data_IF_215574335497
#
_entry.id   IF_215574335497
#
_cell.length_a   1.000
_cell.length_b   1.000
_cell.length_c   1.000
_cell.angle_alpha   90.00
_cell.angle_beta   90.00
_cell.angle_gamma   90.00
#
_symmetry.space_group_name_H-M   'P 1'
#
loop_
_entity.id
_entity.type
_entity.pdbx_description
1 polymer ?
#
# COMPACT_ATOMS: atom_id res chain seq x y z
N UNK A 1 -18.82 14.07 -8.86
CA UNK A 1 -18.69 13.79 -7.44
C UNK A 1 -19.90 13.85 -6.87
N UNK A 2 -19.84 12.61 -6.20
CA UNK A 2 -20.38 12.68 -4.85
C UNK A 2 -20.12 12.33 -3.54
N UNK A 3 -20.76 13.38 -2.03
CA UNK A 3 -20.18 13.38 -1.34
C UNK A 3 -21.52 13.02 -0.32
N UNK A 4 -21.10 12.18 1.05
CA UNK A 4 -21.51 11.64 1.92
C UNK A 4 -21.99 12.17 3.27
N UNK A 5 -22.28 11.98 4.09
CA UNK A 5 -22.41 13.22 5.37
C UNK A 5 -20.87 13.03 6.33
N UNK A 6 -20.71 14.15 6.77
CA UNK A 6 -19.63 14.28 7.82
C UNK A 6 -18.45 14.04 7.45
N UNK A 7 -18.10 14.54 5.61
CA UNK A 7 -16.74 14.60 4.90
C UNK A 7 -15.81 15.98 5.37
N UNK A 8 -14.77 15.76 5.76
CA UNK A 8 -13.84 16.43 6.23
C UNK A 8 -12.92 16.77 5.31
N UNK A 9 -12.43 17.63 4.55
CA UNK A 9 -11.88 17.90 3.39
C UNK A 9 -10.72 19.34 4.12
N UNK A 10 -9.57 18.78 4.15
CA UNK A 10 -8.86 19.88 4.47
C UNK A 10 -8.30 20.87 3.10
N UNK A 11 -7.40 22.20 3.51
CA UNK A 11 -7.12 22.89 2.04
C UNK A 11 -6.10 22.29 1.18
N UNK A 12 -6.19 22.56 0.20
CA UNK A 12 -5.26 21.58 -1.01
C UNK A 12 -5.47 20.41 -1.64
N UNK A 13 -6.84 20.26 -1.47
CA UNK A 13 -7.42 18.89 -2.28
C UNK A 13 -7.32 18.93 -3.65
N UNK A 14 -7.25 17.65 -4.01
CA UNK A 14 -7.72 18.11 -5.79
C UNK A 14 -8.59 16.84 -5.93
N UNK A 15 -9.88 17.04 -6.34
CA UNK A 15 -10.75 16.14 -6.53
C UNK A 15 -11.21 15.60 -8.04
N UNK A 16 -11.07 15.69 -8.56
CA UNK A 16 -11.22 15.24 -9.91
C UNK A 16 -12.45 14.44 -10.46
N UNK A 17 -13.07 14.27 -11.54
CA UNK A 17 -14.03 13.44 -12.06
C UNK A 17 -14.25 12.10 -11.57
N UNK A 18 -15.16 11.45 -11.95
CA UNK A 18 -15.89 10.26 -11.35
C UNK A 18 -15.51 9.68 -9.70
N UNK A 19 -15.35 10.73 -8.66
CA UNK A 19 -15.04 10.42 -7.77
C UNK A 19 -16.62 10.33 -6.40
N UNK A 20 -16.48 9.24 -5.85
CA UNK A 20 -17.69 8.80 -4.83
C UNK A 20 -17.30 8.80 -3.36
N UNK A 21 -17.57 9.29 -2.13
CA UNK A 21 -16.84 9.31 -1.50
C UNK A 21 -18.46 9.22 -0.15
N UNK A 22 -17.90 8.53 0.56
CA UNK A 22 -19.02 7.92 1.84
C UNK A 22 -19.23 8.84 2.93
N UNK A 23 -19.73 8.55 3.80
CA UNK A 23 -19.69 9.48 5.30
C UNK A 23 -18.71 9.21 6.09
N UNK A 24 -18.22 9.85 6.84
CA UNK A 24 -17.20 10.42 7.88
C UNK A 24 -15.81 10.26 7.65
N UNK A 25 -16.20 10.56 6.19
CA UNK A 25 -14.64 10.69 5.37
C UNK A 25 -13.63 11.96 6.09
N UNK A 26 -12.38 11.18 5.65
CA UNK A 26 -11.32 12.21 6.12
C UNK A 26 -10.71 12.44 4.99
N UNK A 27 -10.23 13.55 4.39
CA UNK A 27 -9.22 13.72 3.29
C UNK A 27 -8.51 15.25 3.17
N UNK A 28 -6.99 14.53 3.70
CA UNK A 28 -5.67 15.59 4.26
C UNK A 28 -5.40 16.37 3.41
N UNK A 29 -4.58 17.19 3.32
CA UNK A 29 -4.13 18.36 2.71
C UNK A 29 -3.03 17.73 1.58
N UNK A 30 -2.62 18.36 0.16
CA UNK A 30 -2.25 18.17 -0.58
C UNK A 30 -2.58 16.57 -1.83
N UNK A 31 -3.86 16.09 -1.14
CA UNK A 31 -4.39 14.46 -1.87
C UNK A 31 -5.05 14.71 -3.47
N UNK A 32 -4.72 14.24 -4.26
CA UNK A 32 -5.45 13.74 -5.36
C UNK A 32 -6.08 12.99 -5.50
N UNK A 33 -7.16 12.80 -6.50
CA UNK A 33 -7.84 11.72 -5.94
C UNK A 33 -8.68 11.88 -7.56
N UNK A 34 -8.65 10.90 -8.42
CA UNK A 34 -9.59 10.84 -9.28
C UNK A 34 -9.74 9.18 -9.96
N UNK A 35 -11.61 9.29 -10.40
CA UNK A 35 -12.02 8.09 -10.92
C UNK A 35 -11.88 6.95 -9.81
N UNK A 36 -12.18 7.22 -8.12
CA UNK A 36 -11.78 6.43 -6.84
C UNK A 36 -13.19 6.43 -6.04
N UNK A 37 -13.65 4.72 -5.76
CA UNK A 37 -14.50 5.30 -4.92
C UNK A 37 -14.17 4.92 -2.96
N UNK A 38 -14.52 5.78 -2.65
CA UNK A 38 -14.44 6.11 -1.19
C UNK A 38 -15.30 5.47 -0.05
N UNK A 39 -15.44 4.70 0.71
CA UNK A 39 -16.59 4.07 1.56
C UNK A 39 -16.50 5.00 2.54
N UNK A 40 -17.21 4.43 3.49
CA UNK A 40 -17.32 5.53 4.86
C UNK A 40 -16.01 5.26 6.15
N UNK A 41 -15.76 5.96 6.72
CA UNK A 41 -15.05 6.18 7.63
C UNK A 41 -13.59 5.80 7.40
N UNK A 42 -13.32 6.63 6.38
CA UNK A 42 -12.11 6.27 5.66
C UNK A 42 -10.89 7.31 5.74
N UNK A 43 -9.56 7.51 5.69
CA UNK A 43 -9.00 8.53 6.52
C UNK A 43 -8.02 8.11 5.03
N UNK A 44 -7.58 9.30 4.12
CA UNK A 44 -6.92 9.01 2.76
C UNK A 44 -5.75 10.93 3.28
N UNK A 45 -4.42 10.31 3.13
CA UNK A 45 -3.26 11.23 3.01
C UNK A 45 -2.92 11.66 4.68
N UNK A 46 -2.20 13.24 4.15
CA UNK A 46 -1.65 14.18 3.83
C UNK A 46 -0.77 13.42 2.26
N UNK A 47 -0.60 14.10 1.11
CA UNK A 47 0.02 13.69 0.15
C UNK A 47 -0.24 12.72 -0.52
N UNK A 48 -1.56 11.83 -0.61
CA UNK A 48 -2.12 10.45 -1.13
C UNK A 48 -2.47 10.85 -2.97
N UNK A 49 -1.98 10.31 -3.15
CA UNK A 49 -3.00 10.11 -4.83
C UNK A 49 -3.52 9.15 -5.09
N UNK A 50 -5.01 9.03 -5.65
CA UNK A 50 -5.54 7.90 -5.72
C UNK A 50 -6.48 7.90 -7.26
N UNK A 51 -5.59 7.01 -7.59
CA UNK A 51 -6.11 6.76 -9.56
C UNK A 51 -6.91 6.12 -9.74
N UNK A 52 -7.88 6.35 -10.96
CA UNK A 52 -9.07 5.77 -11.94
C UNK A 52 -8.76 4.03 -11.19
N UNK A 53 -9.85 3.23 -10.68
CA UNK A 53 -10.14 2.32 -10.13
C UNK A 53 -10.00 1.38 -9.04
N UNK A 54 -9.60 2.48 -7.88
CA UNK A 54 -9.15 2.64 -6.90
C UNK A 54 -10.19 2.15 -5.88
N UNK A 55 -10.68 1.27 -4.74
CA UNK A 55 -11.40 1.30 -4.34
C UNK A 55 -11.17 1.41 -2.55
N UNK A 56 -11.52 2.17 -1.88
CA UNK A 56 -11.33 2.13 -0.42
C UNK A 56 -12.63 1.79 -0.03
N UNK A 57 -12.32 0.78 0.87
CA UNK A 57 -13.82 -0.01 1.85
C UNK A 57 -13.56 0.46 3.26
N UNK A 58 -14.51 0.27 4.22
CA UNK A 58 -14.84 0.60 5.53
C UNK A 58 -13.76 0.42 6.45
N UNK A 59 -13.33 1.80 6.69
CA UNK A 59 -12.34 2.09 7.49
C UNK A 59 -10.93 1.85 7.32
N UNK A 60 -10.37 1.67 6.06
CA UNK A 60 -9.07 1.83 5.46
C UNK A 60 -8.82 3.21 5.72
N UNK A 61 -7.18 2.66 5.78
CA UNK A 61 -6.22 4.13 5.73
C UNK A 61 -5.40 4.25 4.43
N UNK A 62 -5.21 5.05 3.86
CA UNK A 62 -4.58 5.44 3.38
C UNK A 62 -3.54 6.91 3.32
N UNK A 63 -2.39 6.48 3.85
CA UNK A 63 -1.36 7.82 4.37
C UNK A 63 -0.24 8.31 3.14
N UNK A 64 0.47 9.38 3.95
CA UNK A 64 1.54 10.05 3.04
C UNK A 64 2.24 9.21 2.00
N UNK A 65 2.50 10.13 1.41
CA UNK A 65 2.87 9.48 -0.17
C UNK A 65 2.67 8.13 -0.51
N UNK A 66 1.74 8.14 -0.60
CA UNK A 66 0.99 6.75 -0.87
C UNK A 66 0.38 6.64 -2.51
N UNK A 67 0.64 6.25 -3.59
CA UNK A 67 0.11 5.95 -4.40
C UNK A 67 -0.81 4.72 -5.08
N UNK A 68 -2.30 4.83 -5.20
CA UNK A 68 -3.06 3.89 -6.14
C UNK A 68 -3.61 3.69 -7.13
N UNK A 69 -3.64 2.85 -7.57
CA UNK A 69 -4.19 2.59 -8.71
C UNK A 69 -5.13 1.52 -9.44
N UNK A 70 -5.77 1.52 -9.80
CA UNK A 70 -6.65 0.12 -10.18
C UNK A 70 -6.90 -1.03 -8.87
N UNK A 71 -7.11 -0.71 -7.94
CA UNK A 71 -6.70 -1.19 -6.76
C UNK A 71 -7.81 -1.11 -5.60
N UNK A 72 -8.23 -2.22 -5.03
CA UNK A 72 -9.02 -2.64 -3.87
C UNK A 72 -8.44 -2.37 -2.05
N UNK A 73 -8.56 -1.82 -1.24
CA UNK A 73 -8.14 -1.82 0.21
C UNK A 73 -9.11 -2.28 0.91
N UNK A 74 -9.88 -3.18 1.29
CA UNK A 74 -10.43 -3.92 1.86
C UNK A 74 -10.27 -2.88 3.58
N UNK A 75 -11.72 -3.67 4.25
CA UNK A 75 -11.97 -3.18 5.62
C UNK A 75 -10.76 -3.22 6.49
N UNK A 76 -10.60 -1.87 7.16
CA UNK A 76 -9.61 -2.13 8.36
C UNK A 76 -8.12 -1.56 7.91
N UNK A 77 -7.37 -2.31 6.35
CA UNK A 77 -6.60 -2.17 6.52
C UNK A 77 -5.79 -0.90 5.57
N UNK A 78 -4.49 -1.06 6.15
CA UNK A 78 -3.88 0.51 6.05
C UNK A 78 -2.55 0.65 5.19
N UNK A 79 -2.70 1.55 4.49
CA UNK A 79 -1.31 1.74 3.51
C UNK A 79 -0.86 2.81 4.03
N UNK A 80 0.38 3.14 4.82
CA UNK A 80 0.53 4.35 6.02
C UNK A 80 1.86 5.10 5.05
N UNK A 81 2.41 4.40 4.14
CA UNK A 81 3.70 5.41 3.93
C UNK A 81 4.16 4.94 2.42
N UNK A 82 4.80 6.00 1.63
CA UNK A 82 5.44 5.97 0.85
C UNK A 82 5.34 4.30 -0.10
N UNK A 83 4.27 4.05 -0.03
CA UNK A 83 3.90 2.87 -1.58
C UNK A 83 3.50 2.98 -2.51
N UNK A 84 3.61 2.46 -3.62
CA UNK A 84 2.88 1.83 -4.81
C UNK A 84 2.20 1.32 -4.88
N UNK A 85 0.92 0.67 -4.71
CA UNK A 85 -0.29 -0.25 -5.00
C UNK A 85 -0.82 -0.24 -6.14
N UNK A 86 -0.63 -0.68 -6.85
CA UNK A 86 -1.83 -0.76 -8.46
C UNK A 86 -1.58 -2.37 -8.66
N UNK A 87 -2.97 -2.23 -9.25
CA UNK A 87 -3.65 -3.69 -9.95
C UNK A 87 -3.66 -4.99 -9.06
N UNK A 88 -3.94 -4.23 -7.16
CA UNK A 88 -3.81 -5.24 -6.38
C UNK A 88 -5.31 -5.04 -5.61
N UNK A 89 -5.42 -6.38 -5.22
CA UNK A 89 -6.41 -6.57 -4.10
C UNK A 89 -5.67 -6.95 -2.44
N UNK A 90 -6.18 -5.82 -1.54
CA UNK A 90 -5.82 -5.80 -0.20
C UNK A 90 -6.75 -6.20 0.54
N UNK A 91 -6.70 -7.55 1.19
CA UNK A 91 -7.60 -8.15 2.12
C UNK A 91 -7.68 -7.33 3.75
N UNK A 92 -9.28 -7.82 4.03
CA UNK A 92 -9.10 -7.05 5.58
C UNK A 92 -8.32 -6.82 6.29
N UNK A 93 -8.23 -5.95 7.46
CA UNK A 93 -6.85 -6.18 8.21
C UNK A 93 -5.76 -6.26 7.72
N UNK A 94 -5.59 -5.96 7.00
CA UNK A 94 -4.09 -6.19 6.53
C UNK A 94 -3.11 -4.43 6.57
N UNK A 95 -2.16 -5.33 7.32
CA UNK A 95 -0.99 -4.04 6.99
C UNK A 95 0.55 -3.91 5.73
N UNK A 96 0.35 -2.77 4.99
CA UNK A 96 1.40 -2.62 4.10
C UNK A 96 2.54 -1.76 4.93
N UNK A 97 3.59 -2.11 4.80
CA UNK A 97 5.16 -1.85 5.36
C UNK A 97 4.58 -0.04 4.30
N UNK A 98 5.71 0.81 5.20
CA UNK A 98 6.28 1.94 4.27
C UNK A 98 7.26 1.25 3.20
N UNK A 99 7.16 1.99 1.70
CA UNK A 99 8.14 1.99 1.13
C UNK A 99 7.66 0.34 0.29
N UNK A 100 6.34 -0.49 0.59
CA UNK A 100 6.38 -1.50 -0.33
C UNK A 100 5.76 -1.26 -1.52
N UNK A 101 5.99 -1.81 -2.68
CA UNK A 101 5.85 -1.46 -4.13
C UNK A 101 5.26 -3.01 -4.41
N UNK A 102 3.94 -3.49 -5.08
CA UNK A 102 3.90 -3.82 -5.88
C UNK A 102 3.97 -3.84 -7.43
N UNK A 103 5.20 -4.70 -8.04
CA UNK A 103 5.54 -4.61 -9.01
C UNK A 103 4.47 -4.87 -10.26
N UNK A 104 3.75 -4.36 -11.06
CA UNK A 104 2.23 -5.10 -11.31
C UNK A 104 2.79 -4.53 -12.88
N UNK A 105 3.97 -4.72 -13.45
CA UNK A 105 3.89 -4.36 -14.87
C UNK A 105 5.24 -5.08 -15.36
N UNK A 106 5.30 -5.47 -16.41
CA UNK A 106 6.36 -6.90 -16.56
C UNK A 106 7.32 -6.05 -17.45
N UNK A 107 7.05 -5.30 -18.35
CA UNK A 107 7.70 -4.36 -19.41
C UNK A 107 6.21 -4.72 -20.81
N UNK A 108 5.45 -5.47 -20.69
CA UNK A 108 4.70 -5.59 -21.55
C UNK A 108 3.25 -5.55 -21.39
N UNK A 109 3.07 -6.46 -20.14
CA UNK A 109 1.32 -6.54 -19.54
C UNK A 109 1.70 -5.86 -18.24
N UNK A 110 -0.07 -5.69 -17.55
CA UNK A 110 0.00 -5.50 -16.09
C UNK A 110 -0.70 -6.60 -15.26
N UNK A 111 -0.12 -7.27 -14.59
CA UNK A 111 -0.64 -8.22 -13.47
C UNK A 111 -0.85 -8.10 -12.64
N UNK A 112 -1.29 -9.19 -11.68
CA UNK A 112 -1.99 -8.51 -10.82
C UNK A 112 -1.43 -8.97 -8.90
N UNK A 113 -1.73 -8.39 -8.45
CA UNK A 113 -1.09 -8.59 -6.66
C UNK A 113 -2.34 -8.82 -5.67
N UNK A 114 -2.29 -10.13 -5.64
CA UNK A 114 -3.98 -10.59 -4.52
C UNK A 114 -3.01 -10.26 -3.06
N UNK A 115 -3.39 -9.72 -1.89
CA UNK A 115 -3.02 -9.76 -1.04
C UNK A 115 -4.20 -10.48 0.05
N UNK A 116 -4.21 -11.29 0.51
CA UNK A 116 -5.61 -11.76 1.62
C UNK A 116 -5.28 -11.39 3.01
N UNK A 117 -6.66 -11.72 3.76
CA UNK A 117 -6.77 -11.05 5.00
C UNK A 117 -5.69 -11.26 5.86
N UNK A 118 -5.89 -10.53 7.08
CA UNK A 118 -5.02 -10.30 7.92
C UNK A 118 -2.95 -10.71 7.86
N UNK A 119 -3.04 -10.23 6.92
CA UNK A 119 -1.30 -10.01 6.40
C UNK A 119 -0.67 -8.82 6.79
N UNK A 120 0.18 -9.16 7.17
CA UNK A 120 1.60 -8.37 7.53
C UNK A 120 2.47 -8.27 6.63
N UNK A 121 2.75 -7.09 5.60
CA UNK A 121 4.03 -6.54 4.91
C UNK A 121 4.71 -5.85 5.72
N UNK A 122 6.03 -6.13 5.63
CA UNK A 122 7.15 -5.72 6.05
C UNK A 122 8.05 -4.41 5.06
N UNK A 123 8.05 -3.28 5.57
CA UNK A 123 8.89 -2.36 5.50
C UNK A 123 9.93 -2.47 4.15
N UNK A 124 9.39 -1.69 3.09
CA UNK A 124 10.79 -1.96 2.03
C UNK A 124 10.92 -2.82 0.83
N UNK A 125 8.97 -3.89 1.30
CA UNK A 125 9.31 -5.02 0.47
C UNK A 125 8.91 -4.67 -1.08
N UNK A 126 9.25 -5.06 -1.96
CA UNK A 126 8.80 -5.97 -3.56
C UNK A 126 7.56 -6.46 -3.66
N UNK A 127 6.51 -6.70 -3.94
CA UNK A 127 5.69 -7.57 -4.42
C UNK A 127 5.43 -7.79 -6.35
N UNK A 128 6.54 -8.98 -6.84
CA UNK A 128 6.67 -9.21 -8.07
C UNK A 128 4.95 -10.08 -8.54
N UNK A 129 4.22 -9.03 -9.42
CA UNK A 129 2.90 -10.23 -9.69
C UNK A 129 3.33 -10.88 -11.44
N UNK A 130 2.84 -11.34 -11.19
CA UNK A 130 1.51 -12.23 -10.48
C UNK A 130 2.11 -13.02 -9.24
N UNK A 131 1.50 -12.30 -8.29
CA UNK A 131 1.69 -12.86 -6.70
C UNK A 131 0.66 -13.02 -5.82
N UNK A 132 0.27 -13.74 -4.66
CA UNK A 132 -0.76 -13.89 -4.09
C UNK A 132 0.24 -14.43 -2.86
N UNK A 133 -0.40 -13.86 -1.83
CA UNK A 133 0.15 -13.77 -0.48
C UNK A 133 -1.30 -14.45 0.35
N UNK A 134 -1.22 -15.18 0.98
CA UNK A 134 -2.35 -16.04 1.32
C UNK A 134 -2.27 -15.25 2.79
N UNK A 135 -3.80 -15.64 3.65
CA UNK A 135 -4.22 -14.82 4.76
C UNK A 135 -3.49 -15.54 6.26
N UNK A 136 -3.10 -14.57 6.78
CA UNK A 136 -2.04 -14.76 7.88
C UNK A 136 -0.72 -14.89 8.25
N UNK A 137 -0.12 -14.36 7.13
CA UNK A 137 0.98 -14.45 6.25
C UNK A 137 1.50 -13.00 6.97
N UNK A 138 3.22 -13.36 6.99
CA UNK A 138 4.03 -12.62 6.90
C UNK A 138 5.06 -12.27 6.13
N UNK A 139 5.21 -11.43 5.57
CA UNK A 139 6.92 -10.72 4.73
C UNK A 139 7.41 -10.17 5.40
N UNK A 140 8.96 -10.28 5.97
CA UNK A 140 9.79 -9.70 6.30
C UNK A 140 10.44 -8.55 5.78
N UNK A 141 10.67 -7.43 6.50
CA UNK A 141 11.12 -6.45 5.66
C UNK A 141 11.96 -6.61 4.82
N UNK A 142 11.96 -5.46 3.65
CA UNK A 142 13.41 -5.10 2.55
C UNK A 142 13.19 -7.43 1.32
N UNK A 143 12.20 -7.62 1.67
CA UNK A 143 11.78 -9.22 1.10
C UNK A 143 11.49 -8.80 -0.62
N UNK A 144 11.83 -9.22 -1.60
CA UNK A 144 11.50 -9.75 -3.04
C UNK A 144 10.64 -10.54 -3.24
N UNK A 145 9.35 -10.77 -2.98
CA UNK A 145 8.56 -11.61 -3.12
C UNK A 145 7.88 -11.78 -4.42
N UNK A 146 8.49 -13.03 -5.33
CA UNK A 146 8.22 -13.63 -6.55
C UNK A 146 7.47 -14.75 -6.79
N UNK A 147 7.22 -15.47 -5.82
CA UNK A 147 5.79 -16.81 -5.37
C UNK A 147 5.44 -16.84 -4.39
N UNK A 148 4.40 -17.22 -4.61
CA UNK A 148 3.02 -17.86 -3.46
C UNK A 148 3.53 -17.69 -1.75
N UNK A 149 3.46 -16.69 -0.96
CA UNK A 149 3.45 -16.97 0.33
C UNK A 149 2.23 -17.76 1.06
N UNK A 150 2.33 -18.75 1.22
CA UNK A 150 1.20 -20.04 2.04
C UNK A 150 0.61 -19.35 3.32
N UNK A 151 -0.48 -19.65 3.82
CA UNK A 151 -1.15 -19.42 4.82
C UNK A 151 -0.25 -19.40 6.28
N UNK A 152 -0.01 -18.26 7.33
CA UNK A 152 0.40 -18.89 8.40
C UNK A 152 1.78 -18.26 8.32
N UNK A 153 2.46 -18.17 7.29
CA UNK A 153 4.11 -19.04 7.16
C UNK A 153 4.68 -16.92 6.99
N UNK A 154 6.19 -16.92 7.35
CA UNK A 154 6.93 -15.75 7.42
C UNK A 154 7.66 -16.11 6.04
N UNK A 155 7.17 -14.77 4.64
CA UNK A 155 8.60 -14.85 3.86
C UNK A 155 9.35 -14.13 4.06
N UNK A 156 10.75 -14.48 3.89
CA UNK A 156 11.95 -13.84 4.19
C UNK A 156 12.63 -13.86 2.71
N UNK A 157 13.51 -13.14 1.84
CA UNK A 157 14.36 -13.40 0.45
C UNK A 157 15.70 -12.33 1.09
N UNK A 158 15.74 -11.39 1.80
CA UNK A 158 17.05 -11.05 2.04
C UNK A 158 18.03 -11.70 2.79
N UNK A 159 19.02 -11.16 2.35
CA UNK A 159 20.73 -11.57 2.40
C UNK A 159 20.38 -11.82 4.35
N UNK A 160 21.41 -13.14 4.81
CA UNK A 160 22.18 -12.73 6.07
C UNK A 160 22.74 -11.07 6.20
N UNK A 161 22.27 -10.68 7.80
CA UNK A 161 23.49 -9.85 8.30
C UNK A 161 24.93 -10.20 8.31
N UNK A 162 25.43 -9.03 7.10
CA UNK A 162 27.41 -9.70 7.87
C UNK A 162 27.82 -8.59 8.49
N UNK A 163 28.67 -8.74 9.11
CA UNK A 163 29.14 -7.64 10.41
C UNK A 163 30.97 -7.52 10.39
N UNK A 164 31.41 -6.41 9.74
CA UNK A 164 33.33 -6.49 9.71
C UNK A 164 33.42 -5.82 11.02
N UNK A 165 34.30 -6.53 11.81
CA UNK A 165 34.95 -5.91 12.60
C UNK A 165 35.50 -5.05 12.50
N UNK A 166 35.90 -3.81 13.02
CA UNK A 166 37.26 -2.48 13.24
C UNK A 166 36.87 -2.48 11.50
N UNK A 167 36.14 -2.25 10.49
CA UNK A 167 36.21 -1.28 9.14
C UNK A 167 36.17 -0.16 9.26
N UNK A 168 36.19 0.81 10.65
CA UNK A 168 36.42 2.13 10.08
C UNK A 168 37.78 2.28 10.67
N UNK A 169 38.35 1.67 11.19
CA UNK A 169 40.20 1.51 11.77
C UNK A 169 40.74 0.74 10.08
N UNK A 170 40.47 -0.16 8.98
CA UNK A 170 40.81 -0.17 8.44
C UNK A 170 40.81 1.11 7.17
N UNK A 171 39.74 2.04 7.07
CA UNK A 171 39.08 3.12 6.16
C UNK A 171 40.43 4.28 6.32
N UNK A 172 40.60 4.36 8.14
CA UNK A 172 41.74 5.74 7.98
C UNK A 172 43.25 5.71 7.99
N UNK A 173 43.77 4.04 7.50
CA UNK A 173 44.60 3.81 7.01
C UNK A 173 45.40 3.93 5.11
N UNK A 174 44.76 4.58 4.50
CA UNK A 174 44.44 4.99 3.41
C UNK A 174 44.88 6.35 3.33
#
# INVERSE_FOLDING_TARGET
TVFGKNVTIEPYVVIGSKVKIGNNVQIKSFTHIEGTRIENNVIVGPYARLRKGTILKHGSKIGNFVETKNSSISNNSKVNHLSYIGDTLVGKNSNIGAGTITCNYDGVKKNKTKISENVFIGSNSSLVAPVLIEKNSVVGAGSVITKKVKKGSLAITRSAQLEIKNFNKKRKKK
#
